data_IF_014328578414
#
_entry.id   IF_014328578414
#
_cell.length_a   1.000
_cell.length_b   1.000
_cell.length_c   1.000
_cell.angle_alpha   90.00
_cell.angle_beta   90.00
_cell.angle_gamma   90.00
#
_symmetry.space_group_name_H-M   'P 1'
#
loop_
_entity.id
_entity.type
_entity.pdbx_description
1 polymer ?
#
# COMPACT_ATOMS: atom_id res chain seq x y z
N UNK A 1 -7.10 -42.10 40.56
CA UNK A 1 -6.88 -41.36 40.05
C UNK A 1 -5.73 -41.21 38.29
N UNK A 2 -6.59 -41.44 37.42
CA UNK A 2 -5.92 -41.54 35.59
C UNK A 2 -5.87 -40.22 35.04
N UNK A 3 -4.93 -39.05 35.16
CA UNK A 3 -4.54 -38.28 34.05
C UNK A 3 -4.97 -38.90 32.50
N UNK A 4 -5.75 -38.03 31.68
CA UNK A 4 -5.79 -37.79 30.38
C UNK A 4 -4.73 -37.07 29.86
N UNK A 5 -4.39 -37.72 28.57
CA UNK A 5 -3.02 -36.90 28.53
C UNK A 5 -3.72 -35.62 27.56
N UNK A 6 -3.47 -34.83 27.73
CA UNK A 6 -3.23 -32.79 27.19
C UNK A 6 -3.31 -33.14 25.87
N UNK A 7 -4.03 -33.14 24.82
CA UNK A 7 -3.75 -32.70 23.31
C UNK A 7 -2.87 -31.48 23.42
N UNK A 8 -1.55 -31.42 22.50
CA UNK A 8 -1.19 -30.89 22.03
C UNK A 8 -1.91 -30.28 20.76
N UNK A 9 -2.09 -28.90 21.03
CA UNK A 9 -3.17 -28.07 19.41
C UNK A 9 -1.80 -28.02 18.38
N UNK A 10 -1.84 -28.37 17.21
CA UNK A 10 -0.75 -28.25 16.23
C UNK A 10 -0.71 -26.99 15.80
N UNK A 11 0.12 -26.24 15.70
CA UNK A 11 0.74 -25.03 14.85
C UNK A 11 -0.33 -24.48 13.78
N UNK A 12 -1.34 -23.77 13.78
CA UNK A 12 -2.19 -23.44 12.59
C UNK A 12 -0.77 -22.97 11.37
N UNK A 13 -0.56 -23.84 10.09
CA UNK A 13 -0.05 -22.99 9.21
C UNK A 13 -0.32 -21.93 8.93
N UNK A 14 0.10 -20.79 8.90
CA UNK A 14 0.19 -19.78 8.36
C UNK A 14 0.55 -19.90 7.04
N UNK A 15 -0.44 -20.17 6.20
CA UNK A 15 -0.08 -20.36 4.67
C UNK A 15 0.26 -18.78 4.04
N UNK A 16 1.30 -17.95 3.37
CA UNK A 16 1.81 -17.19 2.98
C UNK A 16 0.10 -16.78 1.83
N UNK A 17 -0.37 -15.54 1.52
CA UNK A 17 -1.18 -15.40 0.30
C UNK A 17 -0.74 -16.08 -0.84
N UNK A 18 -1.25 -16.50 -1.19
CA UNK A 18 -1.21 -17.48 -2.49
C UNK A 18 -1.25 -16.14 -4.11
N UNK A 19 -0.40 -16.01 -4.71
CA UNK A 19 -0.49 -15.06 -5.84
C UNK A 19 -1.79 -15.63 -6.69
N UNK A 20 -2.67 -14.61 -6.61
CA UNK A 20 -4.06 -14.99 -7.26
C UNK A 20 -3.43 -14.65 -8.69
N UNK A 21 -2.78 -15.42 -9.83
CA UNK A 21 -2.69 -15.07 -10.83
C UNK A 21 -4.06 -14.74 -11.70
N UNK A 22 -4.64 -13.69 -11.17
CA UNK A 22 -6.14 -12.91 -11.43
C UNK A 22 -5.03 -11.83 -12.23
N UNK A 23 -5.64 -11.47 -13.62
CA UNK A 23 -5.51 -10.01 -14.36
C UNK A 23 -5.46 -8.75 -13.35
N UNK A 24 -4.98 -8.23 -14.28
CA UNK A 24 -4.71 -6.75 -13.28
C UNK A 24 -6.22 -6.03 -13.63
N UNK A 25 -7.09 -6.15 -12.57
CA UNK A 25 -8.11 -5.34 -13.03
C UNK A 25 -8.23 -3.78 -13.97
N UNK A 26 -8.72 -3.70 -15.21
CA UNK A 26 -9.07 -2.58 -16.11
C UNK A 26 -8.70 -1.59 -15.32
N UNK A 27 -9.43 -1.38 -14.03
CA UNK A 27 -9.69 0.04 -13.11
C UNK A 27 -8.10 0.54 -12.60
N UNK A 28 -7.30 -0.41 -11.72
CA UNK A 28 -6.31 -0.50 -11.78
C UNK A 28 -4.86 0.33 -12.70
N UNK A 29 -5.25 -0.13 -13.98
CA UNK A 29 -3.68 -0.01 -14.82
C UNK A 29 -3.49 1.28 -14.94
N UNK A 30 -4.51 2.31 -15.16
CA UNK A 30 -4.07 3.31 -15.10
C UNK A 30 -3.34 4.25 -13.99
N UNK A 31 -3.64 3.44 -12.89
CA UNK A 31 -3.04 3.61 -11.34
C UNK A 31 -1.59 3.36 -11.68
N UNK A 32 -1.45 1.84 -12.38
CA UNK A 32 -0.09 1.52 -12.05
C UNK A 32 1.09 2.31 -13.14
N UNK A 33 0.23 2.47 -14.67
CA UNK A 33 1.00 3.51 -15.24
C UNK A 33 1.57 4.33 -14.73
N UNK A 34 0.53 5.35 -13.87
CA UNK A 34 1.30 6.26 -13.19
C UNK A 34 2.56 6.12 -12.31
N UNK A 35 2.77 5.02 -11.85
CA UNK A 35 3.65 5.09 -10.76
C UNK A 35 4.64 4.60 -11.81
N UNK A 36 4.46 3.99 -12.96
CA UNK A 36 5.63 3.71 -13.39
C UNK A 36 6.45 5.15 -14.37
N UNK A 37 5.62 5.69 -15.00
CA UNK A 37 5.71 6.67 -15.56
C UNK A 37 6.79 7.81 -14.54
N UNK A 38 6.19 8.03 -13.28
CA UNK A 38 6.66 8.56 -11.85
C UNK A 38 8.27 7.78 -12.08
N UNK A 39 8.41 7.33 -11.90
CA UNK A 39 9.69 6.57 -11.71
C UNK A 39 10.24 6.32 -12.66
N UNK A 40 10.27 6.30 -13.88
CA UNK A 40 10.80 6.33 -14.99
C UNK A 40 11.00 7.89 -15.42
N UNK A 41 10.34 8.98 -15.09
CA UNK A 41 10.75 10.16 -15.32
C UNK A 41 11.70 10.89 -13.97
N UNK A 42 11.43 10.48 -12.74
CA UNK A 42 12.03 10.64 -11.76
C UNK A 42 11.42 11.84 -11.02
N UNK A 43 10.07 12.04 -10.75
CA UNK A 43 9.26 13.17 -10.31
C UNK A 43 9.75 13.20 -9.29
N UNK A 44 9.92 14.78 -8.95
CA UNK A 44 9.95 15.43 -7.16
C UNK A 44 8.80 15.32 -6.74
N UNK A 45 8.84 15.01 -5.24
CA UNK A 45 7.46 15.36 -4.81
C UNK A 45 6.31 16.31 -4.81
N UNK A 46 6.76 17.25 -5.58
CA UNK A 46 5.92 18.47 -6.06
C UNK A 46 4.59 17.67 -7.10
N UNK A 47 4.91 16.61 -8.13
CA UNK A 47 4.96 15.90 -8.95
C UNK A 47 3.92 15.24 -8.31
N UNK A 48 4.88 14.20 -7.44
CA UNK A 48 3.63 12.77 -7.50
C UNK A 48 2.79 13.69 -6.64
N UNK A 49 2.73 14.58 -5.96
CA UNK A 49 1.47 15.24 -5.10
C UNK A 49 0.39 15.45 -5.73
N UNK A 50 0.58 16.29 -7.12
CA UNK A 50 -0.15 17.08 -7.98
C UNK A 50 -0.78 15.67 -8.45
N UNK A 51 0.07 14.42 -8.70
CA UNK A 51 -0.82 13.15 -9.17
C UNK A 51 -1.28 12.45 -8.42
N UNK A 52 -1.42 13.14 -7.18
CA UNK A 52 -2.51 12.21 -6.06
C UNK A 52 -1.42 10.83 -6.15
N UNK A 53 -0.54 10.91 -5.73
CA UNK A 53 0.19 9.60 -5.49
C UNK A 53 1.02 9.91 -4.42
N UNK A 54 1.83 8.97 -3.52
CA UNK A 54 2.93 9.12 -2.10
C UNK A 54 4.07 10.02 -3.07
N UNK A 55 4.32 11.11 -1.92
CA UNK A 55 5.58 11.24 -2.10
C UNK A 55 7.18 10.67 -2.24
N UNK A 56 6.64 9.90 -1.70
CA UNK A 56 7.85 8.73 -1.31
C UNK A 56 8.49 7.96 -2.13
N UNK A 57 7.49 8.01 -3.59
CA UNK A 57 7.89 7.75 -4.69
C UNK A 57 9.24 8.71 -4.99
N UNK A 58 9.15 9.75 -5.00
CA UNK A 58 10.42 10.70 -5.27
C UNK A 58 11.87 10.20 -4.86
N UNK A 59 11.74 9.52 -3.83
CA UNK A 59 13.02 8.76 -2.66
C UNK A 59 13.25 7.71 -3.53
N UNK A 60 12.73 7.23 -4.77
CA UNK A 60 13.24 5.65 -5.18
C UNK A 60 14.35 5.84 -6.05
N UNK A 61 15.07 5.70 -5.90
CA UNK A 61 16.65 5.42 -6.65
C UNK A 61 16.47 4.64 -8.34
N UNK A 62 15.68 3.37 -7.89
CA UNK A 62 15.05 2.44 -8.92
C UNK A 62 14.01 2.32 -8.57
N UNK A 63 12.99 2.09 -10.53
CA UNK A 63 12.06 1.73 -10.03
C UNK A 63 12.00 0.34 -9.44
N UNK A 64 13.12 -0.29 -9.13
CA UNK A 64 12.34 -1.90 -8.49
C UNK A 64 12.80 -2.08 -7.25
N UNK A 65 12.92 -0.37 -6.62
CA UNK A 65 12.29 -0.45 -5.54
C UNK A 65 10.81 -0.38 -4.81
N UNK A 66 10.59 -0.21 -5.76
CA UNK A 66 8.84 -0.18 -5.89
C UNK A 66 8.19 -0.81 -6.55
N UNK A 67 6.89 -1.65 -6.35
CA UNK A 67 6.07 -2.69 -6.81
C UNK A 67 4.48 -2.33 -6.29
N UNK A 68 3.81 -3.32 -6.77
CA UNK A 68 2.24 -3.56 -6.61
C UNK A 68 2.27 -5.11 -6.13
N UNK A 69 0.91 -4.94 -5.49
CA UNK A 69 0.45 -6.44 -5.21
C UNK A 69 -1.09 -5.89 -5.65
N UNK A 70 -1.98 -7.29 -5.39
CA UNK A 70 -3.04 -7.54 -5.44
C UNK A 70 -3.52 -8.40 -4.31
N UNK A 71 -4.08 -7.90 -3.63
CA UNK A 71 -4.26 -8.50 -2.38
C UNK A 71 -6.05 -8.35 -1.87
N UNK A 72 -6.95 -8.95 -1.89
CA UNK A 72 -8.26 -9.25 -1.15
C UNK A 72 -8.26 -8.59 0.63
N UNK A 73 -8.23 -7.81 0.81
CA UNK A 73 -8.01 -7.22 2.18
C UNK A 73 -9.53 -7.37 3.37
N UNK A 74 -10.28 -7.01 2.50
CA UNK A 74 -11.83 -6.84 3.06
C UNK A 74 -12.28 -8.23 3.19
N UNK A 75 -12.04 -9.23 2.42
CA UNK A 75 -12.69 -10.49 2.15
C UNK A 75 -14.30 -9.69 1.41
N UNK A 76 -14.20 -8.91 0.60
CA UNK A 76 -15.30 -8.99 -0.56
C UNK A 76 -15.20 -9.91 -1.54
N UNK A 77 -14.01 -10.33 -2.44
CA UNK A 77 -13.53 -10.88 -3.21
C UNK A 77 -13.05 -9.83 -4.26
N UNK A 78 -12.83 -9.00 -3.98
CA UNK A 78 -12.21 -7.70 -5.00
C UNK A 78 -10.69 -8.07 -4.67
N UNK A 79 -9.58 -8.07 -5.04
CA UNK A 79 -8.73 -7.65 -4.25
C UNK A 79 -8.38 -6.10 -4.50
N UNK A 80 -7.86 -5.63 -3.73
CA UNK A 80 -7.37 -4.49 -3.85
C UNK A 80 -5.67 -3.98 -4.04
N UNK A 81 -5.74 -3.23 -4.53
CA UNK A 81 -4.10 -2.35 -5.88
C UNK A 81 -3.43 -1.62 -4.07
N UNK A 82 -2.30 -2.53 -3.75
CA UNK A 82 -1.47 -1.56 -2.58
C UNK A 82 -0.23 -1.51 -3.66
N UNK A 83 0.17 -0.59 -3.21
CA UNK A 83 1.82 0.21 -3.54
C UNK A 83 3.02 0.01 -2.42
N UNK A 84 3.69 -0.62 -2.18
CA UNK A 84 4.93 -0.48 -1.45
C UNK A 84 6.44 -0.78 -2.34
N UNK A 85 6.92 -0.37 -0.88
CA UNK A 85 8.67 -1.00 -1.09
C UNK A 85 8.91 -2.02 -1.01
N UNK A 86 9.96 -2.13 -2.04
CA UNK A 86 10.82 -3.54 -1.59
C UNK A 86 11.80 -3.48 -0.66
N UNK A 87 11.26 -3.86 0.75
CA UNK A 87 12.37 -3.35 1.95
C UNK A 87 12.24 -4.37 2.96
N UNK A 88 13.27 -4.22 3.59
CA UNK A 88 12.82 -5.44 5.14
C UNK A 88 11.84 -5.14 5.97
N UNK A 89 11.74 -3.79 6.12
CA UNK A 89 10.54 -2.63 6.79
C UNK A 89 9.86 -2.94 5.61
N UNK A 90 8.38 -3.54 4.75
CA UNK A 90 7.93 -2.85 3.69
C UNK A 90 6.89 -1.81 4.35
N UNK A 91 6.65 -0.71 3.85
CA UNK A 91 5.80 0.41 4.13
C UNK A 91 4.58 0.26 2.76
N UNK A 92 3.79 0.71 2.99
CA UNK A 92 2.83 0.97 1.95
C UNK A 92 2.63 2.33 1.42
N UNK A 93 2.79 2.54 -0.03
CA UNK A 93 2.78 4.11 -0.06
C UNK A 93 1.08 4.47 -0.45
N UNK A 94 0.45 3.80 -1.30
CA UNK A 94 -1.15 3.82 -1.46
C UNK A 94 -1.75 2.68 -1.61
N UNK A 95 -2.82 2.67 -1.29
CA UNK A 95 -3.60 1.85 -0.74
C UNK A 95 -5.24 2.05 -1.91
N UNK A 96 -5.41 1.53 -2.95
CA UNK A 96 -6.47 1.39 -3.61
C UNK A 96 -7.63 0.34 -3.49
N UNK A 97 -9.01 0.76 -3.60
CA UNK A 97 -10.04 -0.22 -3.22
C UNK A 97 -10.87 -0.10 -4.79
N UNK A 98 -12.15 -1.16 -4.98
CA UNK A 98 -12.60 -0.85 -5.77
C UNK A 98 -14.50 -1.33 -5.21
N UNK A 99 -15.19 -0.10 -5.10
CA UNK A 99 -16.23 -0.14 -4.50
C UNK A 99 -17.48 0.09 -5.28
N UNK A 100 -18.25 -0.82 -5.54
CA UNK A 100 -19.44 -1.25 -6.66
C UNK A 100 -18.19 -1.16 -8.27
N UNK A 101 -17.46 -1.37 -8.24
CA UNK A 101 -16.33 -1.48 -9.54
C UNK A 101 -15.95 -0.01 -9.78
N UNK A 102 -15.93 0.76 -8.64
CA UNK A 102 -15.47 2.34 -8.87
C UNK A 102 -13.89 2.19 -8.36
N UNK A 103 -12.87 2.48 -8.84
CA UNK A 103 -11.58 3.46 -8.08
C UNK A 103 -12.05 4.15 -7.13
N UNK A 104 -11.11 3.65 -5.60
CA UNK A 104 -11.27 4.47 -4.70
C UNK A 104 -10.03 4.54 -3.85
N UNK A 105 -9.25 5.58 -3.71
CA UNK A 105 -8.09 6.16 -3.11
C UNK A 105 -8.33 5.83 -1.51
N UNK A 106 -7.30 5.01 -1.16
CA UNK A 106 -8.03 4.63 0.26
C UNK A 106 -7.26 5.62 1.57
N UNK A 107 -5.53 5.68 0.57
CA UNK A 107 -4.45 6.61 1.71
C UNK A 107 -3.41 6.70 0.96
N UNK A 108 -2.68 7.86 1.11
CA UNK A 108 -1.27 7.92 0.56
C UNK A 108 -0.71 8.00 1.74
N UNK A 109 0.07 7.44 1.73
CA UNK A 109 1.48 6.89 3.00
C UNK A 109 2.37 8.24 2.58
N UNK A 110 2.87 9.01 3.55
CA UNK A 110 4.05 9.92 3.50
C UNK A 110 5.43 9.60 5.27
N UNK A 111 6.46 10.37 4.72
CA UNK A 111 7.24 10.50 5.57
C UNK A 111 6.79 10.59 7.35
N UNK A 112 5.92 11.18 7.69
CA UNK A 112 5.16 11.44 9.20
C UNK A 112 3.65 10.42 9.44
N UNK A 113 3.52 9.86 8.18
CA UNK A 113 2.34 9.11 8.07
C UNK A 113 2.44 7.96 7.66
N UNK A 114 3.11 6.51 8.06
CA UNK A 114 3.25 5.37 7.02
C UNK A 114 2.54 4.65 7.52
N UNK A 115 2.35 3.57 6.58
CA UNK A 115 1.27 2.46 6.69
C UNK A 115 2.17 1.06 6.44
N UNK A 116 1.88 0.09 7.40
CA UNK A 116 2.22 -1.54 7.06
C UNK A 116 1.21 -2.35 7.27
N UNK A 117 1.03 -3.45 6.62
CA UNK A 117 0.67 -4.88 6.88
C UNK A 117 1.02 -5.81 7.76
N UNK A 118 -0.13 -5.86 8.35
CA UNK A 118 0.06 -6.83 9.57
C UNK A 118 -0.94 -8.01 9.41
N UNK A 119 -0.45 -9.34 10.32
CA UNK A 119 -1.61 -10.05 10.17
C UNK A 119 -2.13 -9.93 10.27
N UNK A 120 -3.75 -11.12 9.86
CA UNK A 120 -5.34 -10.84 9.54
C UNK A 120 -5.58 -9.89 8.45
N UNK A 121 -4.53 -9.09 8.13
CA UNK A 121 -5.17 -8.14 6.96
C UNK A 121 -5.04 -6.76 7.40
N UNK A 122 -4.42 -6.42 8.82
CA UNK A 122 -4.92 -4.92 9.10
C UNK A 122 -3.73 -4.10 9.17
N UNK A 123 -4.39 -3.25 9.21
CA UNK A 123 -3.31 -2.18 8.53
C UNK A 123 -2.46 -1.39 9.92
N UNK A 124 -1.57 -1.13 10.22
CA UNK A 124 -1.20 -0.50 10.69
C UNK A 124 -0.72 1.06 10.68
N UNK A 125 -1.30 2.42 10.73
CA UNK A 125 -1.10 3.38 10.55
C UNK A 125 -0.23 3.54 11.70
N UNK A 126 1.05 4.56 11.40
CA UNK A 126 1.80 5.33 12.30
C UNK A 126 1.94 7.08 12.11
N UNK A 127 1.23 7.56 12.59
CA UNK A 127 1.59 9.06 12.75
C UNK A 127 2.57 9.96 13.79
N UNK A 128 3.01 10.57 13.32
CA UNK A 128 3.72 11.61 13.70
C UNK A 128 3.54 13.19 13.97
N UNK A 129 2.92 13.37 15.54
CA UNK A 129 2.55 14.86 15.21
C UNK A 129 3.50 15.77 15.88
N UNK A 130 4.32 15.40 15.83
CA UNK A 130 5.51 16.01 16.75
C UNK A 130 6.73 15.48 17.44
N UNK A 131 7.92 16.04 17.94
CA UNK A 131 8.63 15.29 18.70
C UNK A 131 8.12 14.82 19.99
N UNK A 132 7.13 15.34 20.50
CA UNK A 132 6.29 14.88 21.49
C UNK A 132 5.28 13.91 21.63
N UNK A 133 4.52 13.16 20.08
CA UNK A 133 3.35 12.88 20.46
C UNK A 133 3.76 12.08 18.85
N UNK A 134 3.28 10.56 18.83
CA UNK A 134 2.72 9.86 17.97
C UNK A 134 1.70 9.16 18.27
N UNK A 135 1.33 8.67 16.81
CA UNK A 135 -0.27 7.53 16.95
C UNK A 135 0.22 6.26 16.39
N UNK A 136 -0.74 5.29 16.89
CA UNK A 136 -0.16 4.31 16.29
C UNK A 136 -1.81 3.49 16.46
N UNK A 137 -2.46 3.61 14.76
CA UNK A 137 -3.50 2.67 14.51
C UNK A 137 -3.65 1.92 14.24
N UNK A 138 -4.54 0.92 14.96
CA UNK A 138 -5.23 -0.57 14.23
C UNK A 138 -5.90 -0.20 13.42
N UNK A 139 -5.91 -0.46 12.11
CA UNK A 139 -7.44 -0.71 11.22
C UNK A 139 -7.37 -1.72 10.39
N UNK A 140 -8.53 -2.11 10.32
CA UNK A 140 -9.39 -3.11 9.00
C UNK A 140 -9.68 -2.10 7.84
N UNK A 141 -9.57 -2.87 6.57
CA UNK A 141 -10.35 -2.00 5.27
C UNK A 141 -11.89 -2.64 5.34
N UNK A 142 -12.65 -1.53 5.19
CA UNK A 142 -14.33 -1.99 4.85
C UNK A 142 -14.91 -1.13 3.64
N UNK A 143 -15.39 -1.45 2.88
CA UNK A 143 -15.63 -1.11 1.25
C UNK A 143 -14.88 0.53 1.43
N UNK A 144 -13.74 0.34 0.66
CA UNK A 144 -13.01 1.31 0.40
C UNK A 144 -12.30 2.23 1.57
N UNK A 145 -12.56 1.91 2.91
CA UNK A 145 -12.21 2.94 4.37
C UNK A 145 -11.62 1.90 5.20
N UNK A 146 -10.91 3.17 5.92
CA UNK A 146 -9.96 2.66 6.89
C UNK A 146 -10.80 2.65 7.89
N UNK A 147 -11.34 1.52 9.07
CA UNK A 147 -12.12 1.56 10.17
C UNK A 147 -10.67 1.10 11.53
N UNK A 148 -11.36 2.18 12.07
CA UNK A 148 -10.37 1.54 13.38
C UNK A 148 -10.19 1.03 13.89
N UNK A 149 -9.76 0.09 14.74
CA UNK A 149 -10.05 -1.01 15.93
C UNK A 149 -9.21 -0.74 16.70
N UNK A 150 -8.26 -0.33 17.27
CA UNK A 150 -7.16 0.20 17.91
C UNK A 150 -6.42 1.51 17.80
N UNK A 151 -6.61 2.62 19.04
CA UNK A 151 -5.46 3.49 18.95
C UNK A 151 -4.43 3.12 19.90
N UNK A 152 -3.13 3.57 20.05
CA UNK A 152 -2.42 3.44 20.95
C UNK A 152 -1.43 4.68 20.92
N UNK A 153 -1.30 5.97 21.77
CA UNK A 153 -1.31 7.32 21.68
C UNK A 153 0.12 7.72 22.56
N UNK A 154 1.88 8.26 21.67
CA UNK A 154 2.41 8.68 22.44
C UNK A 154 2.34 10.28 22.76
N UNK A 155 1.74 10.58 24.15
CA UNK A 155 2.06 12.20 24.09
C UNK A 155 2.65 12.75 25.16
N UNK A 156 3.91 12.62 25.38
CA UNK A 156 4.76 13.59 26.20
C UNK A 156 4.71 14.49 26.27
N UNK A 157 3.59 15.90 25.42
CA UNK A 157 3.45 17.15 25.77
C UNK A 157 2.32 17.13 26.67
N UNK A 158 1.46 16.02 26.81
CA UNK A 158 0.44 16.18 28.00
C UNK A 158 0.51 15.44 29.23
N UNK A 159 1.15 14.30 29.25
CA UNK A 159 1.68 13.85 30.33
C UNK A 159 3.06 13.21 30.44
N UNK A 160 3.97 14.27 31.02
CA UNK A 160 5.12 13.76 30.46
C UNK A 160 5.68 12.68 31.71
N UNK A 161 5.25 11.97 32.50
CA UNK A 161 5.58 10.84 33.68
C UNK A 161 4.41 9.61 33.13
N UNK A 162 3.36 10.04 32.44
CA UNK A 162 3.03 9.01 31.47
C UNK A 162 2.46 8.70 30.29
N UNK A 163 3.45 9.27 29.16
CA UNK A 163 2.90 9.46 28.14
C UNK A 163 1.74 8.44 27.22
N UNK A 164 1.80 7.45 27.47
CA UNK A 164 0.81 6.58 26.69
C UNK A 164 -0.47 6.63 26.94
N UNK A 165 -1.23 6.19 25.96
CA UNK A 165 -2.72 6.19 26.01
C UNK A 165 -3.18 5.23 25.34
N UNK A 166 -4.22 4.39 25.47
CA UNK A 166 -4.88 3.73 24.36
C UNK A 166 -6.64 3.70 24.71
N UNK A 167 -7.11 3.54 23.37
CA UNK A 167 -8.60 3.55 22.96
C UNK A 167 -8.91 2.89 21.69
N UNK A 168 -10.13 2.88 21.53
CA UNK A 168 -10.37 2.14 19.80
C UNK A 168 -10.66 3.90 18.96
N UNK A 169 -10.41 4.76 19.41
CA UNK A 169 -10.50 5.78 18.87
C UNK A 169 -10.20 7.65 19.71
N UNK A 170 -10.44 8.62 19.38
CA UNK A 170 -10.12 10.17 19.91
C UNK A 170 -10.63 10.08 21.23
N UNK A 171 -12.28 9.73 21.09
CA UNK A 171 -12.97 9.87 22.21
C UNK A 171 -13.14 9.17 23.11
N UNK A 172 -11.99 7.83 23.31
CA UNK A 172 -11.89 7.08 24.16
C UNK A 172 -10.36 6.56 25.12
N UNK A 173 -9.76 7.81 24.69
CA UNK A 173 -8.68 7.12 24.88
C UNK A 173 -8.57 7.73 26.55
N UNK A 174 -7.60 6.43 26.89
CA UNK A 174 -7.52 6.74 28.57
C UNK A 174 -5.75 6.20 28.96
N UNK A 175 -5.34 7.24 30.05
CA UNK A 175 -3.44 6.41 30.09
C UNK A 175 -3.39 5.01 30.36
N UNK A 176 -2.55 4.80 29.89
CA UNK A 176 -2.10 3.10 30.07
C UNK A 176 -1.61 3.16 31.47
N UNK A 177 -2.42 2.42 32.36
CA UNK A 177 -1.58 1.97 33.78
C UNK A 177 -1.17 1.13 34.67
N UNK A 178 -0.98 -0.43 33.20
CA UNK A 178 -0.34 -1.78 33.73
C UNK A 178 1.02 -1.15 33.40
N UNK A 179 1.38 -1.29 34.84
CA UNK A 179 3.19 -1.58 35.41
C UNK A 179 4.11 -2.43 33.82
N UNK A 180 3.38 -3.40 33.67
CA UNK A 180 4.26 -4.16 32.48
C UNK A 180 3.66 -4.02 31.70
N UNK A 181 3.12 -2.88 31.19
CA UNK A 181 3.13 -3.02 29.61
C UNK A 181 4.65 -1.56 29.09
N UNK A 182 4.65 -2.22 28.16
CA UNK A 182 5.92 -1.86 27.48
C UNK A 182 5.63 -1.01 25.98
N UNK A 183 6.50 0.07 25.49
CA UNK A 183 6.31 0.04 23.96
C UNK A 183 6.05 -0.60 22.90
N UNK A 184 7.15 -1.61 23.31
CA UNK A 184 6.91 -3.44 22.16
C UNK A 184 5.73 -3.73 22.24
N UNK A 185 4.74 -3.75 22.69
CA UNK A 185 3.34 -3.94 22.95
C UNK A 185 2.65 -3.06 21.62
N UNK A 186 3.18 -1.87 21.12
CA UNK A 186 2.49 -0.83 20.22
C UNK A 186 2.95 -2.32 18.46
N UNK A 187 4.00 -2.73 18.14
CA UNK A 187 4.11 -3.31 17.14
C UNK A 187 4.06 -5.02 17.64
N UNK A 188 3.60 -5.02 18.60
CA UNK A 188 3.37 -6.85 19.08
C UNK A 188 1.97 -7.15 19.04
N UNK A 189 1.31 -6.24 18.83
CA UNK A 189 -0.49 -6.86 18.66
C UNK A 189 -1.16 -7.73 17.72
N UNK A 190 -0.21 -7.29 16.34
CA UNK A 190 -0.36 -7.91 14.90
C UNK A 190 1.33 -8.60 14.58
N UNK A 191 1.93 -9.44 14.24
CA UNK A 191 3.33 -9.31 12.99
C UNK A 191 2.96 -8.81 12.41
N UNK A 192 4.18 -8.43 11.24
CA UNK A 192 4.21 -7.80 10.14
C UNK A 192 4.10 -9.22 9.54
N UNK A 193 3.10 -8.55 8.07
CA UNK A 193 2.76 -9.44 7.13
C UNK A 193 3.74 -9.01 5.82
N UNK A 194 4.75 -9.86 5.38
CA UNK A 194 5.39 -9.44 4.23
C UNK A 194 4.69 -9.38 2.70
N UNK A 195 4.24 -8.56 2.03
CA UNK A 195 3.66 -8.47 0.89
C UNK A 195 4.72 -8.88 -0.12
N UNK A 196 4.25 -9.66 -0.86
CA UNK A 196 4.58 -9.87 -2.39
C UNK A 196 4.41 -9.31 -3.31
N UNK A 197 5.59 -8.25 -3.63
CA UNK A 197 5.21 -6.97 -4.32
C UNK A 197 5.97 -7.90 -5.99
N UNK A 198 4.86 -7.13 -6.96
CA UNK A 198 5.85 -7.03 -8.26
C UNK A 198 6.37 -5.55 -8.54
N UNK A 199 7.67 -6.00 -8.47
CA UNK A 199 8.29 -4.81 -8.97
C UNK A 199 8.00 -3.80 -10.46
N UNK A 200 7.89 -2.44 -10.11
CA UNK A 200 7.69 -1.91 -11.47
C UNK A 200 8.63 -2.00 -12.27
N UNK A 201 10.36 -2.56 -12.19
CA UNK A 201 11.04 -2.59 -13.31
C UNK A 201 10.81 -3.93 -13.87
N UNK A 202 9.84 -4.95 -13.39
CA UNK A 202 9.75 -6.36 -14.54
C UNK A 202 8.93 -6.17 -15.05
N UNK A 203 8.00 -5.05 -15.20
CA UNK A 203 7.28 -4.67 -15.77
C UNK A 203 7.47 -4.80 -17.79
N UNK A 204 8.68 -5.14 -17.44
CA UNK A 204 9.62 -5.94 -19.23
C UNK A 204 8.93 -7.41 -19.29
N UNK A 205 8.35 -8.14 -18.21
CA UNK A 205 8.05 -9.73 -18.39
C UNK A 205 6.18 -9.90 -18.87
N UNK A 206 5.64 -8.30 -18.08
CA UNK A 206 4.22 -8.69 -18.04
C UNK A 206 4.04 -7.20 -18.80
N UNK A 207 4.24 -6.82 -20.02
CA UNK A 207 4.05 -5.72 -20.94
C UNK A 207 2.47 -5.13 -21.01
N UNK A 208 2.40 -4.64 -19.96
CA UNK A 208 0.95 -3.62 -20.27
C UNK A 208 1.20 -3.07 -21.87
N UNK A 209 1.22 -3.83 -22.48
CA UNK A 209 1.23 -3.27 -24.54
C UNK A 209 -0.19 -2.66 -24.27
N UNK A 210 -0.45 -1.21 -24.03
CA UNK A 210 -1.59 -0.98 -24.35
C UNK A 210 -2.31 -1.66 -25.90
N UNK A 211 -3.22 -2.11 -25.75
CA UNK A 211 -3.61 -2.72 -27.06
C UNK A 211 -4.27 -1.40 -28.18
N UNK A 212 -3.46 -1.70 -29.45
CA UNK A 212 -3.49 -0.42 -30.66
C UNK A 212 -4.43 0.25 -30.42
N UNK A 213 -5.99 -0.22 -30.00
CA UNK A 213 -7.05 0.28 -29.52
C UNK A 213 -6.89 1.55 -28.51
N UNK A 214 -6.02 1.23 -27.69
CA UNK A 214 -5.85 2.49 -26.60
C UNK A 214 -4.85 3.79 -27.00
N UNK A 215 -3.87 3.17 -27.72
CA UNK A 215 -3.44 4.06 -28.91
C UNK A 215 -4.00 5.51 -29.53
N UNK A 216 -4.91 4.33 -30.36
CA UNK A 216 -6.08 4.74 -31.49
C UNK A 216 -7.04 6.33 -30.74
N UNK A 217 -7.49 5.71 -29.21
CA UNK A 217 -8.19 6.17 -28.49
C UNK A 217 -7.58 7.53 -27.48
N UNK A 218 -6.21 7.45 -27.33
CA UNK A 218 -5.54 8.55 -27.25
C UNK A 218 -5.34 9.51 -28.14
N UNK A 219 -4.97 9.01 -29.10
CA UNK A 219 -4.14 10.01 -30.45
C UNK A 219 -5.79 10.75 -30.49
N UNK A 220 -6.91 9.74 -30.58
CA UNK A 220 -8.47 10.61 -30.95
C UNK A 220 -8.72 11.91 -29.81
N UNK A 221 -8.00 12.07 -28.68
CA UNK A 221 -8.11 12.89 -27.57
C UNK A 221 -7.11 14.04 -27.57
N UNK A 222 -6.33 14.19 -28.46
CA UNK A 222 -5.43 14.92 -28.55
C UNK A 222 -5.52 15.65 -30.04
N UNK A 223 -5.28 17.34 -29.77
CA UNK A 223 -4.97 17.70 -31.38
C UNK A 223 -3.90 17.38 -31.84
N UNK A 224 -4.22 16.66 -33.01
CA UNK A 224 -3.11 15.85 -34.05
C UNK A 224 -2.96 17.22 -34.84
N UNK A 225 -3.23 18.53 -35.16
CA UNK A 225 -2.82 19.17 -35.84
C UNK A 225 -1.47 19.48 -36.29
N UNK A 226 -0.62 19.23 -35.13
CA UNK A 226 0.63 19.82 -34.95
C UNK A 226 1.15 18.45 -35.47
N UNK A 227 0.81 17.35 -35.71
CA UNK A 227 1.51 16.01 -35.25
C UNK A 227 1.75 15.65 -36.61
N UNK A 228 2.56 15.49 -37.57
CA UNK A 228 3.19 15.55 -38.98
C UNK A 228 3.52 14.08 -39.12
N UNK A 229 3.84 12.85 -38.57
CA UNK A 229 4.16 11.32 -38.58
C UNK A 229 3.94 11.14 -37.06
N UNK A 230 3.74 9.44 -36.69
CA UNK A 230 3.56 8.81 -35.89
C UNK A 230 4.15 7.36 -36.22
N UNK A 231 5.01 6.90 -35.41
CA UNK A 231 4.90 5.39 -35.93
C UNK A 231 5.43 4.45 -34.45
N UNK A 232 4.69 3.34 -34.94
CA UNK A 232 4.85 2.07 -34.01
C UNK A 232 6.11 1.31 -34.44
N UNK A 233 6.99 1.29 -33.12
CA UNK A 233 8.41 0.71 -33.47
C UNK A 233 8.30 0.05 -32.23
N UNK A 234 9.18 -1.11 -32.25
CA UNK A 234 10.18 -2.20 -31.17
C UNK A 234 11.69 -1.03 -31.04
N UNK A 235 11.44 -0.44 -29.70
CA UNK A 235 12.83 0.44 -29.64
C UNK A 235 13.38 -0.57 -28.49
N UNK A 236 13.62 -0.92 -27.80
CA UNK A 236 13.86 -2.04 -26.86
C UNK A 236 14.38 -3.81 -27.06
N UNK A 237 13.58 -4.16 -27.99
CA UNK A 237 13.69 -5.71 -28.60
C UNK A 237 12.82 -6.41 -27.87
N UNK A 238 12.21 -5.89 -27.14
CA UNK A 238 10.94 -7.15 -26.14
C UNK A 238 10.09 -7.77 -27.25
N UNK A 239 9.60 -7.25 -28.72
CA UNK A 239 9.00 -7.90 -29.19
C UNK A 239 7.57 -6.75 -29.71
N UNK A 240 7.09 -5.89 -29.17
CA UNK A 240 6.37 -4.69 -29.25
C UNK A 240 6.78 -3.99 -29.54
N UNK A 241 5.50 -3.14 -30.11
CA UNK A 241 5.98 -1.63 -30.56
C UNK A 241 5.77 -0.50 -29.27
N UNK A 242 6.41 0.76 -29.72
CA UNK A 242 6.11 1.40 -28.85
C UNK A 242 5.44 2.46 -29.68
N UNK A 243 4.66 3.77 -29.26
CA UNK A 243 4.00 4.56 -30.15
C UNK A 243 5.44 5.65 -30.44
N UNK A 244 6.06 6.70 -31.17
CA UNK A 244 6.65 7.51 -31.41
C UNK A 244 6.03 8.61 -31.65
#
# INVERSE_FOLDING_TARGET
>A
LSLAPRTRNAPVETTAPTESGTAIPEAYQPVIAKYVTALTEHWGGEACSNADISLLVSYATSPSELGYALLDLDNDGTDELIIANDAERQVIYDLYSLVDGKLVHVFTGWDRNSYELREGYRILNIGSNGAASADYVYCHLSNGQLVTDSLIRFDAATDPDHPWFRGTGENDLAPITDENWSEDEVYSAAASLPIAITPFADNSAGSYTPALADYEGYLSTIDTSSIKYYALRDLDGDGQDELL
#
